data_IF_096864413721
#
_entry.id   IF_096864413721
#
_cell.length_a   1.000
_cell.length_b   1.000
_cell.length_c   1.000
_cell.angle_alpha   90.00
_cell.angle_beta   90.00
_cell.angle_gamma   90.00
#
_symmetry.space_group_name_H-M   'P 1'
#
loop_
_entity.id
_entity.type
_entity.pdbx_description
1 polymer ?
#
# COMPACT_ATOMS: atom_id res chain seq x y z
N UNK A 1 0.20 -14.63 3.47
CA UNK A 1 0.37 -13.36 4.49
C UNK A 1 -0.27 -12.33 3.70
N UNK A 2 -0.86 -12.23 2.15
CA UNK A 2 -1.47 -11.07 2.00
C UNK A 2 -3.42 -11.79 2.52
N UNK A 3 -3.93 -12.37 2.66
CA UNK A 3 -4.89 -12.48 3.19
C UNK A 3 -4.86 -12.23 4.85
N UNK A 4 -3.67 -12.65 5.61
CA UNK A 4 -3.74 -12.00 6.59
C UNK A 4 -3.75 -10.40 7.11
N UNK A 5 -2.96 -10.09 6.05
CA UNK A 5 -2.70 -8.49 5.75
C UNK A 5 -3.92 -7.96 5.53
N UNK A 6 -4.95 -8.56 4.52
CA UNK A 6 -6.57 -7.91 4.08
C UNK A 6 -7.56 -8.09 5.60
N UNK A 7 -7.25 -9.17 6.41
CA UNK A 7 -8.29 -9.39 7.35
C UNK A 7 -7.87 -8.55 8.35
N UNK A 8 -6.63 -8.07 8.49
CA UNK A 8 -6.43 -6.94 9.40
C UNK A 8 -6.65 -5.55 9.27
N UNK A 9 -6.83 -5.17 7.60
CA UNK A 9 -7.12 -4.01 7.34
C UNK A 9 -8.76 -3.67 7.48
N UNK A 10 -9.63 -5.42 7.09
CA UNK A 10 -10.82 -5.00 7.30
C UNK A 10 -11.80 -3.98 6.88
N UNK A 11 -11.30 -4.09 5.25
CA UNK A 11 -12.10 -2.87 4.83
C UNK A 11 -12.90 -3.63 3.54
N UNK A 12 -14.10 -2.38 3.24
CA UNK A 12 -15.13 -2.82 2.66
C UNK A 12 -14.78 -3.31 1.36
N UNK A 13 -15.96 -4.04 -0.09
CA UNK A 13 -15.23 -3.62 -1.41
C UNK A 13 -15.15 -2.14 -2.25
N UNK A 14 -14.59 -2.24 -2.37
CA UNK A 14 -14.14 -0.73 -3.30
C UNK A 14 -13.64 0.09 -2.68
N UNK A 15 -13.04 -0.08 -1.24
CA UNK A 15 -12.56 0.86 -0.30
C UNK A 15 -10.92 0.89 -0.97
N UNK A 16 -10.33 2.55 -0.62
CA UNK A 16 -9.16 3.04 -1.09
C UNK A 16 -7.85 2.80 -0.46
N UNK A 17 -6.94 1.61 -1.12
CA UNK A 17 -6.10 1.43 -0.15
C UNK A 17 -4.70 1.86 -0.99
N UNK A 18 -3.65 2.33 0.26
CA UNK A 18 -2.67 2.65 0.58
C UNK A 18 -1.41 1.39 0.34
N UNK A 19 -0.73 1.54 -0.70
CA UNK A 19 -0.33 -0.12 -0.48
C UNK A 19 1.18 1.11 -0.45
N UNK A 20 2.17 1.58 0.39
CA UNK A 20 3.19 2.10 1.39
C UNK A 20 4.39 1.35 0.48
N UNK A 21 5.23 1.27 -0.57
CA UNK A 21 6.20 0.62 -0.35
C UNK A 21 5.87 -1.06 -1.47
N UNK A 22 5.46 -0.50 -2.50
CA UNK A 22 4.78 -1.40 -3.68
C UNK A 22 5.58 -2.62 -4.40
N UNK A 23 6.85 -2.72 -4.15
CA UNK A 23 7.59 -3.49 -4.69
C UNK A 23 7.29 -3.28 -6.55
N UNK A 24 7.32 -4.75 -6.89
CA UNK A 24 6.94 -5.33 -8.16
C UNK A 24 4.86 -5.16 -7.70
N UNK A 25 4.78 -4.68 -6.84
CA UNK A 25 3.00 -4.67 -7.17
C UNK A 25 2.15 -6.20 -6.94
N UNK A 26 2.73 -6.78 -6.21
CA UNK A 26 2.40 -8.44 -5.87
C UNK A 26 1.20 -8.42 -5.25
N UNK A 27 1.20 -7.63 -3.66
CA UNK A 27 0.23 -7.13 -3.01
C UNK A 27 -0.65 -6.37 -3.39
N UNK A 28 -0.29 -5.76 -3.92
CA UNK A 28 -1.46 -4.53 -4.42
C UNK A 28 -2.72 -5.39 -5.50
N UNK A 29 -1.68 -6.38 -6.52
CA UNK A 29 -2.59 -7.10 -7.29
C UNK A 29 -3.43 -8.05 -6.67
N UNK A 30 -3.08 -9.30 -5.48
CA UNK A 30 -3.63 -9.69 -4.93
C UNK A 30 -4.97 -8.92 -4.02
N UNK A 31 -4.46 -7.32 -3.41
CA UNK A 31 -5.30 -7.19 -2.97
C UNK A 31 -6.58 -6.71 -3.55
N UNK A 32 -6.41 -6.52 -5.00
CA UNK A 32 -7.39 -5.45 -6.06
C UNK A 32 -8.26 -6.81 -6.68
N UNK A 33 -7.54 -7.77 -6.77
CA UNK A 33 -8.37 -8.89 -7.34
C UNK A 33 -9.27 -10.30 -6.37
N UNK A 34 -8.95 -10.16 -5.03
CA UNK A 34 -9.30 -11.19 -4.71
C UNK A 34 -10.69 -10.28 -3.17
N UNK A 35 -9.89 -9.13 -2.66
CA UNK A 35 -10.88 -8.30 -1.96
C UNK A 35 -11.44 -6.72 -2.66
N UNK A 36 -11.30 -7.12 -4.12
CA UNK A 36 -11.78 -5.95 -4.69
C UNK A 36 -11.56 -4.46 -4.07
N UNK A 37 -10.35 -4.56 -3.55
CA UNK A 37 -9.54 -3.13 -2.90
C UNK A 37 -9.21 -2.15 -4.37
N UNK A 38 -9.63 -0.63 -4.23
CA UNK A 38 -8.97 0.19 -5.34
C UNK A 38 -7.51 0.50 -4.60
N UNK A 39 -6.24 0.34 -5.43
CA UNK A 39 -5.32 0.44 -4.42
C UNK A 39 -3.91 1.32 -5.48
N UNK A 40 -3.77 2.71 -4.38
CA UNK A 40 -2.60 2.97 -4.84
C UNK A 40 -1.50 2.94 -4.38
N UNK A 41 -0.49 2.60 -5.36
CA UNK A 41 0.57 1.50 -4.85
C UNK A 41 2.15 2.66 -5.27
N UNK A 42 2.63 2.89 -4.07
CA UNK A 42 3.82 3.42 -4.69
C UNK A 42 5.27 3.23 -4.14
N UNK A 43 5.96 3.70 -4.33
CA UNK A 43 7.57 2.88 -4.33
C UNK A 43 8.62 3.90 -4.51
N UNK A 44 9.89 3.70 -3.93
CA UNK A 44 10.82 5.39 -4.36
C UNK A 44 11.88 4.65 -5.80
N UNK A 45 11.98 3.33 -6.30
CA UNK A 45 13.17 2.20 -6.49
C UNK A 45 12.35 2.63 -8.29
N UNK A 46 13.10 3.14 -8.98
CA UNK A 46 12.15 2.98 -9.99
C UNK A 46 11.99 1.77 -10.94
N UNK A 47 12.70 0.92 -11.05
CA UNK A 47 12.54 -0.43 -11.47
C UNK A 47 11.59 -1.55 -10.56
N UNK A 48 10.94 -0.93 -9.76
CA UNK A 48 10.19 -1.25 -8.93
C UNK A 48 9.05 -0.95 -9.41
N UNK A 49 8.29 -0.11 -9.70
CA UNK A 49 7.44 0.73 -9.83
C UNK A 49 7.07 0.20 -11.61
N UNK A 50 8.41 0.72 -12.37
CA UNK A 50 8.11 -0.15 -14.18
C UNK A 50 7.68 -1.68 -14.02
N UNK A 51 8.34 -2.25 -12.72
CA UNK A 51 7.98 -3.87 -13.07
C UNK A 51 6.65 -3.97 -12.46
N UNK A 52 6.25 -3.11 -11.06
CA UNK A 52 4.94 -3.32 -10.61
C UNK A 52 3.89 -2.50 -12.08
N UNK A 53 3.76 -1.63 -12.51
CA UNK A 53 3.25 -1.44 -14.12
C UNK A 53 2.69 -2.30 -14.62
N UNK A 54 3.98 -2.96 -15.22
CA UNK A 54 3.59 -4.04 -15.99
C UNK A 54 2.96 -5.22 -15.70
N UNK A 55 3.44 -5.86 -14.13
CA UNK A 55 2.60 -6.66 -13.74
C UNK A 55 1.29 -6.24 -13.57
N UNK A 56 0.70 -5.25 -13.18
CA UNK A 56 -0.69 -4.91 -13.06
C UNK A 56 -1.33 -5.28 -14.26
N UNK A 57 -0.52 -4.07 -15.47
CA UNK A 57 -1.06 -4.50 -17.00
C UNK A 57 -1.07 -5.38 -17.32
N UNK A 58 -0.25 -6.83 -17.16
CA UNK A 58 -0.87 -7.71 -17.54
C UNK A 58 -1.50 -8.55 -16.39
N UNK A 59 -1.69 -8.41 -15.12
CA UNK A 59 -2.94 -8.66 -14.70
C UNK A 59 -4.45 -8.34 -14.57
N UNK A 60 -4.65 -7.54 -15.71
CA UNK A 60 -5.87 -6.84 -16.10
C UNK A 60 -6.40 -5.49 -15.44
N UNK A 61 -5.52 -4.97 -14.10
CA UNK A 61 -6.09 -4.52 -13.18
C UNK A 61 -5.55 -2.89 -13.27
N UNK A 62 -5.41 -2.80 -14.29
CA UNK A 62 -5.20 -1.36 -14.33
C UNK A 62 -6.28 -0.10 -13.98
N UNK A 63 -7.25 -0.31 -14.29
CA UNK A 63 -8.65 0.15 -13.76
C UNK A 63 -8.69 0.27 -12.00
N UNK A 64 -8.66 -0.65 -11.70
CA UNK A 64 -8.47 -0.57 -9.52
C UNK A 64 -7.07 -0.48 -9.31
N UNK A 65 -5.81 -0.85 -10.09
CA UNK A 65 -4.52 -0.52 -9.46
C UNK A 65 -3.44 1.15 -10.17
N UNK A 66 -3.64 2.09 -9.26
CA UNK A 66 -2.63 3.31 -10.09
C UNK A 66 -1.38 2.54 -9.11
N UNK A 67 -0.03 2.69 -9.83
CA UNK A 67 1.39 2.47 -9.57
C UNK A 67 2.13 3.75 -9.47
N UNK A 68 3.03 5.11 -8.90
CA UNK A 68 3.84 5.98 -9.52
C UNK A 68 4.54 5.85 -8.34
N UNK A 69 5.58 6.39 -9.10
CA UNK A 69 6.73 7.17 -7.71
C UNK A 69 6.71 7.68 -6.99
N UNK A 70 6.93 6.89 -5.42
CA UNK A 70 6.54 8.33 -3.98
C UNK A 70 7.30 7.51 -2.94
N UNK A 71 7.67 8.42 -2.52
CA UNK A 71 8.26 8.58 -1.03
C UNK A 71 7.68 8.03 0.28
N UNK A 72 7.00 7.40 0.92
CA UNK A 72 5.93 7.37 2.49
C UNK A 72 6.36 8.51 2.98
N UNK A 73 7.14 8.60 3.08
CA UNK A 73 7.78 9.73 4.19
C UNK A 73 7.09 10.86 3.55
N UNK A 74 7.02 11.30 2.33
CA UNK A 74 6.64 12.65 2.24
C UNK A 74 4.80 12.48 1.08
N UNK A 75 3.87 12.01 1.65
CA UNK A 75 2.82 12.01 1.12
C UNK A 75 1.94 13.57 0.67
N UNK A 76 2.24 14.96 0.77
CA UNK A 76 2.04 15.71 0.46
C UNK A 76 0.86 15.92 -0.86
N UNK A 77 1.67 14.90 -1.81
CA UNK A 77 0.74 14.86 -2.93
C UNK A 77 -0.78 14.41 -2.70
N UNK A 78 -1.16 13.61 -1.62
CA UNK A 78 -1.99 12.73 -0.91
C UNK A 78 -3.09 13.81 -0.05
N UNK A 79 -4.48 13.94 -0.68
CA UNK A 79 -5.13 14.63 0.28
C UNK A 79 -5.21 14.03 1.49
N UNK A 80 -5.28 14.82 2.92
CA UNK A 80 -5.93 14.53 3.73
C UNK A 80 -7.22 13.25 3.81
N UNK A 81 -7.18 12.29 4.59
CA UNK A 81 -8.94 11.17 4.49
C UNK A 81 -8.98 10.83 3.38
N UNK A 82 -8.29 10.63 2.85
CA UNK A 82 -8.16 10.39 1.04
C UNK A 82 -8.08 8.57 1.32
N UNK A 83 -7.71 7.97 2.09
CA UNK A 83 -7.49 6.34 2.45
C UNK A 83 -8.37 5.81 3.23
N UNK A 84 -8.89 4.83 2.77
CA UNK A 84 -9.96 3.78 3.94
C UNK A 84 -9.10 3.35 4.28
N UNK A 85 -7.94 2.53 4.05
CA UNK A 85 -6.81 2.06 4.95
C UNK A 85 -5.75 2.42 4.16
N UNK A 86 -4.34 2.44 5.10
CA UNK A 86 -2.97 1.91 4.50
C UNK A 86 -2.37 1.07 5.04
N UNK A 87 -0.99 0.06 4.10
CA UNK A 87 -0.56 -0.86 4.69
C UNK A 87 0.86 -1.11 3.94
N UNK A 88 1.95 -1.46 4.36
CA UNK A 88 3.19 -1.82 4.48
C UNK A 88 3.26 -3.58 4.27
N UNK A 89 3.72 -4.44 3.23
CA UNK A 89 4.20 -5.68 3.89
C UNK A 89 6.02 -5.64 3.60
N UNK A 90 6.30 -5.90 4.75
CA UNK A 90 8.23 -5.94 4.77
C UNK A 90 8.84 -4.76 4.39
N UNK A 91 8.20 -3.63 4.66
CA UNK A 91 8.63 -2.76 3.86
C UNK A 91 8.83 -1.40 5.02
N UNK A 92 8.38 -1.40 6.23
CA UNK A 92 8.40 0.16 7.20
C UNK A 92 9.15 -0.37 7.82
N UNK A 93 10.15 -1.37 7.63
CA UNK A 93 11.50 -1.75 8.45
C UNK A 93 12.31 -0.77 8.00
N UNK A 94 12.28 -0.23 6.88
CA UNK A 94 13.26 0.91 5.77
C UNK A 94 13.02 2.10 5.84
N UNK A 95 11.89 2.10 6.82
CA UNK A 95 11.55 4.31 7.18
C UNK A 95 12.67 4.70 7.94
N UNK A 96 13.75 5.33 7.30
CA UNK A 96 14.58 6.36 8.15
C UNK A 96 13.88 7.29 9.07
N UNK A 97 12.57 7.67 9.10
CA UNK A 97 11.77 8.16 9.98
C UNK A 97 10.28 7.73 10.04
N UNK A 98 10.59 6.68 11.19
CA UNK A 98 8.98 5.88 11.12
C UNK A 98 7.69 6.76 11.67
N UNK A 99 8.79 8.06 12.51
CA UNK A 99 7.28 8.91 12.94
C UNK A 99 6.80 10.02 12.29
N UNK A 100 7.75 10.45 11.41
CA UNK A 100 7.23 10.93 10.04
C UNK A 100 6.46 10.07 9.42
N UNK A 101 6.78 8.89 8.94
CA UNK A 101 6.44 7.86 7.63
C UNK A 101 4.51 7.55 8.62
N UNK A 102 4.47 7.67 9.62
CA UNK A 102 3.37 6.79 10.72
C UNK A 102 2.44 8.72 10.30
N UNK A 103 3.09 9.61 10.99
CA UNK A 103 2.05 11.12 10.95
C UNK A 103 0.95 11.13 9.38
N UNK A 104 2.26 10.92 8.47
CA UNK A 104 1.62 11.05 6.63
C UNK A 104 0.53 9.82 6.79
N UNK A 105 1.02 8.74 7.21
CA UNK A 105 -0.21 7.64 6.97
C UNK A 105 -1.64 7.98 7.81
N UNK A 106 -1.74 8.18 9.20
CA UNK A 106 -2.64 9.25 9.70
C UNK A 106 -3.06 10.31 9.20
N UNK A 107 -2.67 10.85 8.15
CA UNK A 107 -3.16 12.31 7.99
C UNK A 107 -4.13 11.81 6.53
N UNK A 108 -3.16 11.25 6.13
CA UNK A 108 -4.27 10.57 4.49
C UNK A 108 -4.92 9.55 5.01
N UNK A 109 -5.52 8.77 6.08
CA UNK A 109 -6.23 8.12 6.64
C UNK A 109 -7.63 8.97 6.67
N UNK A 110 -8.70 8.64 6.14
CA UNK A 110 -10.30 8.32 6.57
C UNK A 110 -10.51 8.59 8.44
N UNK A 111 -10.98 9.46 8.93
CA UNK A 111 -11.11 8.91 10.06
C UNK A 111 -11.99 7.34 10.37
N UNK A 112 -11.65 6.58 11.21
CA UNK A 112 -12.20 4.98 11.48
C UNK A 112 -11.66 4.12 10.50
N UNK A 113 -10.21 4.53 9.34
CA UNK A 113 -9.30 3.97 8.82
C UNK A 113 -8.93 3.09 9.58
N UNK A 114 -7.75 2.37 8.49
CA UNK A 114 -6.97 1.30 9.36
C UNK A 114 -5.57 1.40 8.55
N UNK A 115 -4.57 1.02 9.67
CA UNK A 115 -3.31 0.60 9.42
C UNK A 115 -2.92 -0.50 9.65
N UNK A 116 -2.10 -1.43 8.45
CA UNK A 116 -1.62 -2.33 8.67
C UNK A 116 0.26 -2.61 8.18
N UNK A 117 1.08 -3.10 9.39
CA UNK A 117 2.21 -2.93 9.11
C UNK A 117 2.74 -4.77 9.47
N UNK A 118 2.80 -5.32 7.84
CA UNK A 118 3.25 -6.18 7.99
C UNK A 118 5.07 -7.05 8.30
N UNK A 119 5.55 -7.41 9.23
CA UNK A 119 7.15 -8.07 9.02
C UNK A 119 7.36 -9.20 9.24
N UNK A 120 8.16 -9.96 9.28
CA UNK A 120 8.20 -11.28 9.22
C UNK A 120 9.54 -11.20 10.42
N UNK A 121 9.35 -12.02 11.67
CA UNK A 121 10.03 -12.42 12.91
C UNK A 121 10.30 -13.41 12.95
N UNK A 122 11.99 -13.90 12.91
CA UNK A 122 12.37 -15.16 12.77
C UNK A 122 12.85 -15.75 14.41
N UNK A 123 12.68 -16.39 14.85
CA UNK A 123 13.33 -17.36 16.05
C UNK A 123 14.13 -18.18 15.43
N UNK A 124 15.03 -17.78 16.81
CA UNK A 124 16.22 -19.44 16.32
C UNK A 124 15.92 -20.19 17.62
#
# INVERSE_FOLDING_TARGET
>A
MEDHLARSLDLFKGARALDAGCGYGHVAIHMARKHHLEVTAIDVVDRHVARAQRNVAAAGLRGAIVVQKADYHHLDSFSDSSFDGVYTMETFVHATDPAAALAGFFRVLKPGGSIALVYSLFKF
#
